data_IF_993161565489
#
_entry.id   IF_993161565489
#
_cell.length_a   1.000
_cell.length_b   1.000
_cell.length_c   1.000
_cell.angle_alpha   90.00
_cell.angle_beta   90.00
_cell.angle_gamma   90.00
#
_symmetry.space_group_name_H-M   'P 1'
#
loop_
_entity.id
_entity.type
_entity.pdbx_description
1 polymer ?
#
# COMPACT_ATOMS: atom_id res chain seq x y z
N UNK A 1 9.28 -1.45 -4.81
CA UNK A 1 8.52 -1.86 -3.53
C UNK A 1 8.25 -0.33 -2.22
N UNK A 2 7.14 -0.23 -2.23
CA UNK A 2 6.67 1.00 -1.54
C UNK A 2 6.79 0.21 0.36
N UNK A 3 7.67 1.09 1.09
CA UNK A 3 7.74 0.52 2.75
C UNK A 3 7.21 2.17 3.05
N UNK A 4 6.56 1.99 4.36
CA UNK A 4 5.89 3.17 5.00
C UNK A 4 6.45 2.57 6.57
N UNK A 5 6.77 3.65 7.29
CA UNK A 5 6.38 3.30 8.87
C UNK A 5 6.73 4.72 9.62
N UNK A 6 5.57 4.53 10.58
CA UNK A 6 5.42 5.78 11.56
C UNK A 6 6.93 6.65 12.29
N UNK A 7 7.08 7.21 12.24
CA UNK A 7 8.59 7.74 13.01
C UNK A 7 8.81 7.81 14.45
N UNK A 8 7.47 7.68 15.10
CA UNK A 8 7.31 7.43 16.73
C UNK A 8 6.69 6.07 16.67
N UNK A 9 6.83 4.88 15.88
CA UNK A 9 6.71 3.82 16.09
C UNK A 9 7.26 2.68 17.52
N UNK A 10 6.42 2.36 18.07
CA UNK A 10 6.75 1.93 19.71
C UNK A 10 6.72 0.16 20.02
N UNK A 11 6.66 -0.09 18.30
CA UNK A 11 6.67 -1.81 18.11
C UNK A 11 7.47 -1.88 17.44
N UNK A 12 7.70 -1.29 16.05
CA UNK A 12 8.67 -1.75 15.12
C UNK A 12 9.73 -0.65 15.00
N UNK A 13 10.92 -0.44 15.35
CA UNK A 13 11.59 0.47 15.28
C UNK A 13 11.78 1.00 13.69
N UNK A 14 12.25 2.13 13.57
CA UNK A 14 12.38 2.82 12.09
C UNK A 14 13.96 2.00 11.53
N UNK A 15 14.89 1.68 12.17
CA UNK A 15 15.75 0.79 11.59
C UNK A 15 15.63 -0.40 10.91
N UNK A 16 14.50 -1.10 10.98
CA UNK A 16 13.82 -2.13 10.57
C UNK A 16 13.30 -1.85 8.60
N UNK A 17 12.65 -0.31 9.00
CA UNK A 17 12.15 -0.12 8.08
C UNK A 17 13.69 0.99 7.00
N UNK A 18 14.87 1.32 7.80
CA UNK A 18 15.91 1.59 6.68
C UNK A 18 16.70 -0.06 6.32
N UNK A 19 16.42 -0.69 7.16
CA UNK A 19 17.43 -2.15 6.69
C UNK A 19 16.89 -2.76 5.94
N UNK A 20 15.82 -2.51 5.39
CA UNK A 20 14.29 -3.03 4.43
C UNK A 20 14.77 -2.16 3.24
N UNK A 21 15.08 -1.53 3.26
CA UNK A 21 15.05 -0.12 2.10
C UNK A 21 16.44 0.03 1.42
N UNK A 22 17.74 -0.22 2.02
CA UNK A 22 19.15 -0.74 2.21
C UNK A 22 19.32 -2.16 0.84
N UNK A 23 18.05 -2.74 1.08
CA UNK A 23 18.35 -4.12 0.57
C UNK A 23 17.31 -4.94 -0.14
N UNK A 24 15.98 -4.39 -0.64
CA UNK A 24 15.04 -4.59 -1.60
C UNK A 24 15.48 -3.71 -2.43
N UNK A 25 15.60 -4.36 -3.91
CA UNK A 25 15.96 -3.46 -5.13
C UNK A 25 14.39 -2.47 -5.77
N UNK A 26 14.87 -1.36 -5.86
CA UNK A 26 13.85 -0.49 -6.12
C UNK A 26 12.46 -0.15 -5.55
N UNK A 27 13.31 -0.18 -4.00
CA UNK A 27 12.22 0.53 -2.82
C UNK A 27 12.60 1.83 -2.41
N UNK A 28 11.76 2.21 -1.80
CA UNK A 28 11.50 3.42 -1.23
C UNK A 28 10.74 3.99 -0.06
N UNK A 29 11.50 4.28 1.12
CA UNK A 29 11.20 4.62 2.33
C UNK A 29 10.34 5.68 2.06
N UNK A 30 8.76 5.78 2.94
CA UNK A 30 8.53 7.03 3.16
C UNK A 30 7.75 7.13 5.36
N UNK A 31 8.83 7.97 5.68
CA UNK A 31 8.79 7.95 7.25
C UNK A 31 7.59 8.77 7.96
N UNK A 32 6.57 8.97 8.11
CA UNK A 32 5.42 9.57 8.52
C UNK A 32 5.69 9.67 9.85
N UNK A 33 4.88 11.26 10.33
CA UNK A 33 5.18 11.58 11.54
C UNK A 33 3.81 10.99 12.25
N UNK A 34 4.06 9.42 12.94
CA UNK A 34 2.74 8.86 13.36
C UNK A 34 3.57 7.60 14.12
N UNK A 35 2.70 7.49 14.74
CA UNK A 35 3.22 5.98 15.72
C UNK A 35 2.71 4.40 15.00
N UNK A 36 2.20 3.38 15.62
CA UNK A 36 2.56 2.09 14.78
C UNK A 36 1.46 2.40 13.38
N UNK A 37 0.25 3.01 14.07
CA UNK A 37 -0.85 2.49 12.89
C UNK A 37 -1.18 4.05 12.07
N UNK A 38 0.43 4.03 10.94
CA UNK A 38 0.26 5.59 10.49
C UNK A 38 -1.24 5.72 9.42
N UNK A 39 -1.47 4.49 9.05
CA UNK A 39 -3.30 4.83 8.44
C UNK A 39 -4.23 5.56 9.04
N UNK A 40 -3.95 5.60 10.62
CA UNK A 40 -5.18 5.48 11.68
C UNK A 40 -5.00 7.13 11.52
N UNK A 41 -3.56 7.50 12.46
CA UNK A 41 -2.89 8.16 12.99
C UNK A 41 -2.25 9.53 11.84
N UNK A 42 -2.34 9.10 10.82
CA UNK A 42 -1.69 10.12 9.56
C UNK A 42 -2.48 9.66 8.10
N UNK A 43 -3.87 9.54 8.43
CA UNK A 43 -4.74 9.01 7.44
C UNK A 43 -3.91 10.00 6.20
N UNK A 44 -3.98 11.16 5.85
CA UNK A 44 -4.15 12.01 4.40
C UNK A 44 -2.65 11.58 4.06
N UNK A 45 -1.57 11.79 4.91
CA UNK A 45 0.02 11.37 4.52
C UNK A 45 -0.03 10.33 4.09
N UNK A 46 -0.52 9.00 4.67
CA UNK A 46 -0.60 7.70 4.47
C UNK A 46 -1.29 7.47 3.01
N UNK A 47 -2.57 8.53 2.56
CA UNK A 47 -3.37 8.12 1.28
C UNK A 47 -2.33 8.55 0.36
N UNK A 48 -1.29 10.14 0.58
CA UNK A 48 -0.88 10.80 -0.20
C UNK A 48 0.89 10.26 -1.05
N UNK A 49 1.13 8.62 -0.03
CA UNK A 49 2.03 7.68 -0.33
C UNK A 49 1.48 6.80 -1.21
N UNK A 50 0.38 6.01 -0.30
CA UNK A 50 -0.06 5.00 -1.51
C UNK A 50 -0.63 5.30 -2.92
N UNK A 51 -1.18 6.41 -3.01
CA UNK A 51 -1.64 6.85 -4.21
C UNK A 51 -0.62 7.30 -4.93
N UNK A 52 0.60 8.10 -5.15
CA UNK A 52 1.43 8.08 -5.37
C UNK A 52 2.32 7.13 -5.58
N UNK A 53 2.50 5.45 -4.92
CA UNK A 53 3.25 5.22 -5.26
C UNK A 53 2.38 4.00 -6.43
N UNK A 54 0.84 4.03 -5.94
CA UNK A 54 -0.36 3.37 -7.19
C UNK A 54 -0.42 4.05 -8.37
N UNK A 55 0.11 5.52 -8.36
CA UNK A 55 0.27 6.18 -10.02
C UNK A 55 1.34 5.27 -10.40
N UNK A 56 2.41 5.38 -9.95
CA UNK A 56 3.74 5.04 -10.50
C UNK A 56 3.81 3.90 -10.90
N UNK A 57 3.33 2.18 -10.61
CA UNK A 57 3.24 1.12 -10.58
C UNK A 57 1.76 0.48 -11.14
N UNK A 58 1.05 1.02 -11.23
CA UNK A 58 -0.50 0.32 -11.76
C UNK A 58 -0.26 0.32 -13.40
N UNK A 59 -0.77 -0.93 -13.73
CA UNK A 59 -0.80 -1.23 -15.02
C UNK A 59 -1.19 -0.40 -16.12
N UNK A 60 -0.80 0.11 -17.34
CA UNK A 60 -1.54 1.04 -17.76
C UNK A 60 -3.08 0.65 -18.58
N UNK A 61 -3.85 1.14 -18.65
CA UNK A 61 -5.62 1.19 -19.12
C UNK A 61 -5.36 0.12 -20.60
N UNK A 62 -4.64 -0.04 -21.01
CA UNK A 62 -4.57 -0.61 -22.10
C UNK A 62 -4.64 -2.45 -21.60
N UNK A 63 -4.19 -2.85 -20.85
CA UNK A 63 -4.27 -4.10 -19.97
C UNK A 63 -5.85 -4.55 -19.51
N UNK A 64 -6.10 -3.84 -19.33
CA UNK A 64 -8.02 -3.92 -18.92
C UNK A 64 -8.51 -3.87 -19.62
N UNK A 65 -8.66 -4.18 -21.39
CA UNK A 65 -9.63 -4.91 -22.16
C UNK A 65 -10.42 -5.65 -21.45
N UNK A 66 -11.70 -5.37 -20.79
CA UNK A 66 -13.31 -5.28 -20.45
C UNK A 66 -13.32 -6.73 -20.94
N UNK A 67 -12.98 -7.89 -20.14
CA UNK A 67 -13.45 -9.46 -19.89
C UNK A 67 -14.53 -10.03 -18.75
N UNK A 68 -16.35 -9.55 -19.75
CA UNK A 68 -17.05 -9.97 -19.58
C UNK A 68 -18.01 -9.44 -18.44
N UNK A 69 -19.16 -8.88 -18.94
CA UNK A 69 -20.58 -8.39 -18.09
C UNK A 69 -20.35 -9.88 -16.66
N UNK A 70 -20.33 -9.00 -16.17
CA UNK A 70 -21.03 -9.44 -14.33
C UNK A 70 -22.32 -10.15 -14.65
N UNK A 71 -22.79 -11.56 -15.17
CA UNK A 71 -23.98 -12.56 -15.08
C UNK A 71 -23.64 -13.59 -13.88
N UNK A 72 -24.61 -13.59 -13.21
CA UNK A 72 -24.83 -14.70 -12.34
C UNK A 72 -23.62 -14.90 -11.39
N UNK A 73 -23.45 -13.92 -10.08
CA UNK A 73 -23.52 -14.20 -8.79
C UNK A 73 -24.88 -14.36 -8.02
N UNK A 74 -25.78 -15.41 -8.48
CA UNK A 74 -26.60 -15.60 -7.33
C UNK A 74 -27.33 -16.99 -6.69
N UNK A 75 -26.69 -17.92 -6.47
CA UNK A 75 -26.74 -18.89 -6.59
C UNK A 75 -25.02 -19.66 -5.33
N UNK A 76 -25.30 -19.12 -4.38
CA UNK A 76 -24.64 -19.96 -3.75
C UNK A 76 -24.85 -20.03 -1.56
N UNK A 77 -26.13 -19.61 -2.01
CA UNK A 77 -26.85 -19.69 -0.01
C UNK A 77 -28.21 -20.76 -0.62
N UNK A 78 -28.19 -21.68 -1.00
CA UNK A 78 -29.42 -22.68 -1.11
C UNK A 78 -29.21 -24.03 -0.58
N UNK A 79 -27.99 -24.14 0.61
CA UNK A 79 -28.25 -25.85 0.65
C UNK A 79 -28.31 -25.53 2.26
#
# INVERSE_FOLDING_TARGET
MQVVIGRDDNVVPVENAEYLDERLPDSRLDIIDAGHFVWEEAADAYAEVITRWWQAHRPSAEGWTQTAPLTKVKEIWSQ
#
